data_IF_047058904419
#
_entry.id   IF_047058904419
#
_cell.length_a   1.000
_cell.length_b   1.000
_cell.length_c   1.000
_cell.angle_alpha   90.00
_cell.angle_beta   90.00
_cell.angle_gamma   90.00
#
_symmetry.space_group_name_H-M   'P 1'
#
loop_
_entity.id
_entity.type
_entity.pdbx_description
1 polymer ?
#
# COMPACT_ATOMS: atom_id res chain seq x y z
N UNK A 1 23.82 23.03 -10.03
CA UNK A 1 23.03 22.49 -10.69
C UNK A 1 23.15 21.37 -11.28
N UNK A 2 22.76 20.03 -10.67
CA UNK A 2 22.80 18.58 -11.04
C UNK A 2 22.06 18.68 -12.76
N UNK A 3 22.54 18.04 -13.67
CA UNK A 3 21.42 17.51 -14.65
C UNK A 3 20.08 16.59 -14.17
N UNK A 4 19.08 16.51 -15.02
CA UNK A 4 17.92 16.11 -14.46
C UNK A 4 18.84 14.41 -14.85
N UNK A 5 18.53 13.61 -13.84
CA UNK A 5 18.81 12.25 -14.08
C UNK A 5 17.91 11.29 -15.43
N UNK A 6 18.51 10.72 -16.46
CA UNK A 6 17.60 9.86 -17.75
C UNK A 6 16.73 9.42 -16.86
N UNK A 7 15.52 8.98 -17.54
CA UNK A 7 14.77 8.38 -17.09
C UNK A 7 14.42 7.11 -17.85
N UNK A 8 15.29 6.13 -17.96
CA UNK A 8 15.23 5.18 -18.48
C UNK A 8 15.24 4.03 -17.01
N UNK A 9 15.63 4.29 -16.13
CA UNK A 9 15.52 3.57 -14.60
C UNK A 9 14.44 3.05 -14.16
N UNK A 10 13.32 3.04 -14.26
CA UNK A 10 12.13 2.77 -13.74
C UNK A 10 12.28 3.67 -13.29
N UNK A 11 10.42 3.57 -12.05
CA UNK A 11 9.72 4.59 -11.14
C UNK A 11 10.51 4.18 -9.32
N UNK A 12 11.28 5.34 -9.23
CA UNK A 12 11.50 5.06 -7.64
C UNK A 12 10.26 6.07 -6.52
N UNK A 13 9.86 5.41 -5.80
CA UNK A 13 9.10 6.31 -4.98
C UNK A 13 10.03 6.49 -3.22
N UNK A 14 9.63 7.65 -2.64
CA UNK A 14 10.16 7.50 -1.01
C UNK A 14 8.79 6.79 -0.47
N UNK A 15 8.85 6.17 0.10
CA UNK A 15 8.08 4.98 0.72
C UNK A 15 8.04 5.85 1.64
N UNK A 16 8.86 6.39 2.45
CA UNK A 16 8.47 7.00 3.89
C UNK A 16 8.71 8.00 3.98
N UNK A 17 8.38 8.96 3.03
CA UNK A 17 7.77 10.50 3.03
C UNK A 17 5.95 9.79 2.33
N UNK A 18 5.90 9.11 1.44
CA UNK A 18 4.35 8.39 1.49
C UNK A 18 3.74 8.18 2.28
N UNK A 19 4.17 7.34 2.86
CA UNK A 19 3.84 6.37 4.25
C UNK A 19 3.23 7.73 5.07
N UNK A 20 4.24 8.77 5.82
CA UNK A 20 3.55 9.69 6.43
C UNK A 20 2.31 10.76 5.64
N UNK A 21 2.45 10.90 4.72
CA UNK A 21 1.70 11.73 3.53
C UNK A 21 0.05 11.04 4.04
N UNK A 22 0.24 9.40 3.84
CA UNK A 22 -1.24 9.00 3.74
C UNK A 22 -1.46 8.53 5.34
N UNK A 23 -0.55 8.27 6.24
CA UNK A 23 -0.94 8.60 7.39
C UNK A 23 -1.58 9.82 8.15
N UNK A 24 -1.30 10.59 7.84
CA UNK A 24 -1.72 12.29 8.12
C UNK A 24 -3.03 11.62 7.41
N UNK A 25 -3.33 11.80 6.38
CA UNK A 25 -4.38 11.89 5.72
C UNK A 25 -5.46 10.67 6.03
N UNK A 26 -5.04 9.35 6.30
CA UNK A 26 -5.72 8.35 7.03
C UNK A 26 -6.73 8.63 8.26
N UNK A 27 -5.83 9.37 9.24
CA UNK A 27 -5.80 9.57 10.68
C UNK A 27 -7.20 11.13 10.69
N UNK A 28 -7.14 11.60 9.50
CA UNK A 28 -8.60 12.97 9.14
C UNK A 28 -9.36 13.06 8.40
N UNK A 29 -9.72 11.78 8.07
CA UNK A 29 -10.26 10.80 7.02
C UNK A 29 -11.72 10.34 8.04
N UNK A 30 -13.04 10.25 7.33
CA UNK A 30 -13.15 9.21 8.37
C UNK A 30 -13.52 7.74 8.75
N UNK A 31 -13.06 7.52 7.61
CA UNK A 31 -12.82 5.65 7.51
C UNK A 31 -11.01 5.37 7.85
N UNK A 32 -10.93 6.34 8.23
CA UNK A 32 -9.40 6.05 9.07
C UNK A 32 -8.35 5.18 8.24
N UNK A 33 -8.49 5.44 7.15
CA UNK A 33 -8.03 4.80 5.93
C UNK A 33 -7.04 5.51 4.92
N UNK A 34 -6.46 5.52 4.46
CA UNK A 34 -5.91 6.12 2.85
C UNK A 34 -5.35 4.95 2.24
N UNK A 35 -5.45 5.00 0.51
CA UNK A 35 -4.12 4.74 -0.42
C UNK A 35 -3.95 5.56 -1.40
N UNK A 36 -2.62 4.73 -2.16
CA UNK A 36 -2.12 5.58 -3.21
C UNK A 36 -2.18 4.07 -4.28
N UNK A 37 -2.02 4.06 -5.54
CA UNK A 37 -1.59 2.81 -6.34
C UNK A 37 -0.26 4.07 -6.96
N UNK A 38 0.61 3.46 -6.92
CA UNK A 38 1.76 3.40 -7.53
C UNK A 38 2.09 2.94 -8.75
N UNK A 39 1.86 1.87 -8.95
CA UNK A 39 1.85 1.25 -10.30
C UNK A 39 0.70 0.70 -10.79
N UNK A 40 0.47 0.67 -12.08
CA UNK A 40 -0.61 -0.29 -12.83
C UNK A 40 -0.47 -0.47 -13.69
N UNK A 41 0.17 -2.29 -14.21
CA UNK A 41 0.55 -2.52 -15.41
C UNK A 41 -0.58 -3.57 -15.45
N UNK A 42 -0.25 -4.10 -16.79
CA UNK A 42 -1.14 -5.47 -16.95
C UNK A 42 -1.36 -6.95 -16.09
N UNK A 43 -0.25 -7.01 -15.01
CA UNK A 43 0.11 -7.77 -14.47
C UNK A 43 0.88 -7.61 -13.18
N UNK A 44 1.41 -6.06 -12.61
CA UNK A 44 1.70 -5.57 -11.57
C UNK A 44 0.95 -4.60 -11.23
N UNK A 45 0.12 -4.76 -9.74
CA UNK A 45 -0.44 -3.84 -8.60
C UNK A 45 0.57 -3.39 -7.96
N UNK A 46 1.02 -2.04 -7.47
CA UNK A 46 1.59 -1.63 -6.21
C UNK A 46 0.65 -0.63 -5.60
N UNK A 47 0.26 -0.66 -4.61
CA UNK A 47 -0.56 -0.06 -3.78
C UNK A 47 0.05 0.44 -2.61
N UNK A 48 0.44 1.60 -1.97
CA UNK A 48 0.71 1.95 -0.37
C UNK A 48 -0.85 2.53 0.12
N UNK A 49 -1.16 1.37 1.44
CA UNK A 49 -2.35 1.76 1.74
C UNK A 49 -2.03 2.41 3.62
N UNK A 50 -2.64 3.06 3.86
CA UNK A 50 -1.95 3.64 5.23
C UNK A 50 -3.71 3.48 6.20
N UNK A 51 -3.47 3.21 7.45
CA UNK A 51 -4.84 2.87 8.42
C UNK A 51 -4.27 3.18 9.55
N UNK A 52 -5.14 4.34 10.12
CA UNK A 52 -5.13 4.46 11.34
C UNK A 52 -5.37 3.13 12.50
N UNK A 53 -5.07 3.28 14.03
CA UNK A 53 -5.45 2.22 14.59
C UNK A 53 -6.31 1.91 15.13
N UNK A 54 -6.69 0.76 14.92
CA UNK A 54 -8.18 0.04 14.60
C UNK A 54 -8.71 0.49 13.66
N UNK A 55 -8.30 1.04 12.56
CA UNK A 55 -8.97 0.78 11.20
C UNK A 55 -8.92 -0.44 10.81
N UNK A 56 -9.76 -1.05 9.65
CA UNK A 56 -9.56 -2.51 8.87
C UNK A 56 -9.87 -1.93 7.41
N UNK A 57 -9.15 -2.58 6.74
CA UNK A 57 -9.49 -2.29 5.59
C UNK A 57 -10.37 -3.52 5.15
N UNK A 58 -11.73 -3.25 4.37
CA UNK A 58 -12.97 -4.41 4.26
C UNK A 58 -12.52 -5.84 3.50
N UNK A 59 -12.59 -6.80 3.36
CA UNK A 59 -12.15 -8.15 3.22
C UNK A 59 -12.46 -7.77 1.34
N UNK A 60 -11.20 -8.27 1.23
CA UNK A 60 -11.05 -7.81 -0.85
C UNK A 60 -10.27 -9.50 -1.09
N UNK A 61 -11.03 -9.71 -2.18
CA UNK A 61 -10.70 -11.23 -3.29
C UNK A 61 -9.30 -10.38 -3.83
N UNK A 62 -8.12 -11.24 -3.52
CA UNK A 62 -6.78 -10.55 -4.44
C UNK A 62 -7.85 -11.02 -5.69
N UNK A 63 -7.78 -10.86 -6.66
CA UNK A 63 -7.86 -12.18 -7.91
C UNK A 63 -6.59 -12.33 -8.58
N UNK A 64 -5.49 -12.72 -8.09
CA UNK A 64 -3.99 -13.07 -8.14
C UNK A 64 -2.88 -12.86 -6.61
N UNK A 65 -2.41 -13.84 -7.02
CA UNK A 65 -1.34 -13.33 -5.53
C UNK A 65 -1.12 -12.54 -5.35
N UNK A 66 -1.01 -12.22 -3.94
CA UNK A 66 -0.49 -10.71 -3.23
C UNK A 66 0.69 -10.64 -2.11
N UNK A 67 1.08 -10.20 -1.65
CA UNK A 67 2.26 -9.86 -1.27
C UNK A 67 1.63 -8.54 0.12
N UNK A 68 1.76 -8.62 1.27
CA UNK A 68 2.09 -7.40 1.96
C UNK A 68 3.78 -7.61 2.83
N UNK A 69 3.78 -6.42 2.48
CA UNK A 69 4.56 -5.54 3.42
C UNK A 69 4.70 -4.82 4.19
N UNK A 70 4.61 -4.64 5.61
CA UNK A 70 4.75 -3.35 6.15
C UNK A 70 5.85 -2.33 6.50
N UNK A 71 5.37 -1.14 6.15
CA UNK A 71 6.73 -0.29 6.25
C UNK A 71 6.96 0.01 8.05
N UNK A 72 6.01 0.36 8.12
CA UNK A 72 5.58 1.30 9.62
C UNK A 72 4.36 -0.17 10.50
N UNK A 73 4.78 -0.15 11.73
CA UNK A 73 3.50 -0.13 13.07
C UNK A 73 3.39 -1.75 12.40
N UNK A 74 2.75 -2.19 12.76
CA UNK A 74 1.97 -3.57 12.84
C UNK A 74 0.25 -3.81 12.06
N UNK A 75 0.47 -4.43 11.33
CA UNK A 75 -1.00 -4.93 10.83
C UNK A 75 -1.76 -6.38 11.05
N UNK A 76 -2.66 -6.66 10.82
CA UNK A 76 -3.08 -8.09 11.28
C UNK A 76 -3.93 -8.41 9.95
N UNK A 77 -3.67 -9.55 9.56
CA UNK A 77 -3.88 -10.27 8.04
C UNK A 77 -5.08 -11.41 8.50
N UNK A 78 -6.14 -11.14 8.07
CA UNK A 78 -6.77 -12.21 8.27
C UNK A 78 -6.98 -12.88 6.74
N UNK A 79 -6.53 -13.90 6.81
CA UNK A 79 -6.62 -14.87 5.82
C UNK A 79 -8.20 -15.86 5.69
N UNK A 80 -8.49 -16.16 4.56
CA UNK A 80 -9.31 -17.31 4.52
C UNK A 80 -9.10 -18.65 5.17
N UNK A 81 -9.63 -19.42 5.82
CA UNK A 81 -8.98 -20.88 6.44
C UNK A 81 -8.97 -21.56 4.78
N UNK A 82 -7.73 -21.82 4.70
CA UNK A 82 -7.62 -22.94 3.83
C UNK A 82 -8.14 -24.35 4.36
N UNK A 83 -9.08 -25.17 3.54
CA UNK A 83 -9.52 -26.30 3.96
C UNK A 83 -8.88 -27.16 3.37
N UNK A 84 -7.81 -27.64 3.45
CA UNK A 84 -6.83 -29.18 2.41
C UNK A 84 -8.22 -29.97 2.72
N UNK A 85 -8.45 -30.32 0.73
CA UNK A 85 -9.31 -31.10 0.42
C UNK A 85 -8.67 -31.99 -0.13
#
# INVERSE_FOLDING_TARGET
MNPPEPTDHGVTFDLASLAEELLAEARRGGEGQAARTLIRSADLRIVVVALAAGATISEHHAAVTASVHTLTGRVRLQLPVRVCT
#
